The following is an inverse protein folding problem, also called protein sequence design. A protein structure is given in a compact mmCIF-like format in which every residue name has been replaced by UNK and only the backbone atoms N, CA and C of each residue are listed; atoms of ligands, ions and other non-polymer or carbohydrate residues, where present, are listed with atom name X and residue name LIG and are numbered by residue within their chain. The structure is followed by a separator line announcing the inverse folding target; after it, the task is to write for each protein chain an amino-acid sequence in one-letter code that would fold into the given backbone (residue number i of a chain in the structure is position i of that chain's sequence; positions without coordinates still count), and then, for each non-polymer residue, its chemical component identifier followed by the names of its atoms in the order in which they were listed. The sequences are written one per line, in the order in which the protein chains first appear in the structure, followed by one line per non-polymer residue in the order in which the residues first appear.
data_IF_304431992563
#
_entry.id   IF_304431992563
#
_cell.length_a   1.000
_cell.length_b   1.000
_cell.length_c   1.000
_cell.angle_alpha   90.00
_cell.angle_beta   90.00
_cell.angle_gamma   90.00
#
_symmetry.space_group_name_H-M   'P 1'
#
loop_
_entity.id
_entity.type
_entity.pdbx_description
1 polymer ?
#
# COMPACT_ATOMS: atom_id res chain seq x y z
N UNK A 1 -29.70 -12.46 -15.33
CA UNK A 1 -28.74 -12.53 -14.41
C UNK A 1 -27.58 -13.14 -15.27
N UNK A 2 -26.87 -12.45 -15.62
CA UNK A 2 -25.27 -12.99 -16.23
C UNK A 2 -24.90 -13.13 -15.59
N UNK A 3 -24.23 -14.87 -15.86
CA UNK A 3 -22.84 -15.32 -14.84
C UNK A 3 -21.57 -15.22 -15.56
N UNK A 4 -20.88 -14.56 -15.04
CA UNK A 4 -19.44 -14.31 -15.99
C UNK A 4 -18.42 -15.27 -15.24
N UNK A 5 -17.56 -16.50 -15.80
CA UNK A 5 -17.00 -17.37 -15.63
C UNK A 5 -15.45 -17.48 -15.82
N UNK A 6 -14.23 -16.86 -15.33
CA UNK A 6 -13.11 -17.08 -15.49
C UNK A 6 -12.46 -18.19 -16.00
N UNK A 7 -11.58 -18.15 -17.03
CA UNK A 7 -11.23 -20.01 -17.56
C UNK A 7 -10.15 -20.12 -17.29
N UNK A 8 -9.41 -21.28 -16.93
CA UNK A 8 -7.82 -21.26 -16.90
C UNK A 8 -7.78 -22.50 -18.13
N UNK A 9 -6.79 -22.33 -18.84
CA UNK A 9 -6.77 -23.23 -20.74
C UNK A 9 -4.74 -24.04 -19.92
N UNK A 10 -5.36 -25.44 -20.76
CA UNK A 10 -4.22 -25.94 -20.20
C UNK A 10 -4.02 -26.53 -21.51
N UNK A 11 -3.17 -26.45 -22.87
CA UNK A 11 -2.70 -27.19 -23.66
C UNK A 11 -1.95 -28.44 -23.79
N UNK A 12 -2.27 -29.82 -23.60
CA UNK A 12 -2.27 -30.83 -23.45
C UNK A 12 -0.67 -31.32 -24.44
N UNK A 13 0.52 -31.15 -24.33
CA UNK A 13 1.65 -31.69 -25.28
C UNK A 13 1.93 -32.85 -25.05
N UNK A 14 2.33 -33.59 -23.72
CA UNK A 14 2.37 -34.55 -23.23
C UNK A 14 1.54 -35.53 -22.98
N UNK A 15 0.86 -36.57 -23.35
CA UNK A 15 -0.08 -37.49 -23.15
C UNK A 15 0.14 -38.33 -21.97
N UNK A 16 1.11 -38.45 -21.61
CA UNK A 16 1.46 -39.09 -20.19
C UNK A 16 1.08 -38.60 -19.19
N UNK A 17 1.37 -37.33 -18.89
CA UNK A 17 0.92 -36.32 -17.53
C UNK A 17 -0.69 -36.63 -17.06
N UNK A 18 -0.49 -36.97 -15.91
CA UNK A 18 -1.42 -37.44 -14.99
C UNK A 18 -2.66 -36.45 -15.49
N UNK A 19 -3.86 -36.72 -15.36
CA UNK A 19 -4.90 -35.69 -15.12
C UNK A 19 -4.95 -34.84 -14.16
N UNK A 20 -4.33 -35.28 -12.97
CA UNK A 20 -4.48 -34.10 -11.78
C UNK A 20 -3.52 -32.95 -12.30
N UNK A 21 -2.59 -33.49 -13.02
CA UNK A 21 -1.23 -32.38 -13.29
C UNK A 21 -1.64 -31.30 -14.78
N UNK A 22 -2.74 -31.92 -15.51
CA UNK A 22 -3.41 -31.08 -16.50
C UNK A 22 -4.11 -29.67 -15.66
N UNK A 23 -5.01 -30.59 -14.45
CA UNK A 23 -6.02 -30.08 -13.90
C UNK A 23 -5.59 -28.78 -13.31
N UNK A 24 -4.61 -29.05 -12.75
CA UNK A 24 -3.55 -27.91 -11.81
C UNK A 24 -2.90 -26.91 -12.60
N UNK A 25 -2.72 -27.17 -13.86
CA UNK A 25 -2.14 -26.33 -14.70
C UNK A 25 -3.17 -25.18 -15.56
N UNK A 26 -4.58 -25.41 -15.62
CA UNK A 26 -5.22 -25.01 -15.72
C UNK A 26 -6.08 -24.32 -14.87
N UNK A 27 -6.16 -25.31 -13.33
CA UNK A 27 -5.92 -24.07 -12.53
C UNK A 27 -5.06 -23.00 -12.09
N UNK A 28 -4.03 -23.35 -12.57
CA UNK A 28 -2.99 -22.15 -12.19
C UNK A 28 -3.32 -20.87 -13.03
N UNK A 29 -3.61 -21.29 -14.53
CA UNK A 29 -3.74 -20.33 -15.58
C UNK A 29 -5.11 -19.33 -15.11
N UNK A 30 -6.22 -20.15 -14.35
CA UNK A 30 -6.85 -19.27 -14.36
C UNK A 30 -7.04 -18.29 -13.06
N UNK A 31 -6.01 -18.60 -12.08
CA UNK A 31 -5.63 -17.47 -10.79
C UNK A 31 -4.87 -16.05 -11.39
N UNK A 32 -4.23 -16.26 -12.98
CA UNK A 32 -3.86 -15.44 -13.56
C UNK A 32 -4.60 -14.32 -14.32
N UNK A 33 -5.66 -14.50 -14.24
CA UNK A 33 -7.01 -13.90 -14.86
C UNK A 33 -7.14 -12.38 -14.00
N UNK A 34 -7.05 -11.42 -14.29
CA UNK A 34 -6.80 -10.04 -13.68
C UNK A 34 -8.08 -9.11 -14.14
N UNK A 35 -8.95 -9.41 -15.22
CA UNK A 35 -10.09 -9.07 -15.36
C UNK A 35 -10.43 -10.22 -16.18
N UNK A 36 -11.72 -10.54 -15.55
CA UNK A 36 -12.71 -12.22 -16.36
C UNK A 36 -13.33 -11.07 -17.78
N UNK A 37 -13.56 -9.49 -17.18
CA UNK A 37 -14.94 -8.97 -18.36
C UNK A 37 -13.63 -8.63 -19.34
N UNK A 38 -12.94 -8.36 -19.48
CA UNK A 38 -11.82 -8.06 -20.53
C UNK A 38 -11.35 -9.43 -20.88
N UNK A 39 -10.79 -10.17 -20.08
CA UNK A 39 -10.06 -11.59 -20.99
C UNK A 39 -10.74 -12.67 -19.91
N UNK A 40 -11.34 -13.18 -20.40
CA UNK A 40 -12.15 -14.35 -19.31
C UNK A 40 -11.35 -15.92 -19.13
N UNK A 41 -10.36 -15.73 -19.80
CA UNK A 41 -9.28 -16.59 -19.60
C UNK A 41 -7.95 -16.78 -20.00
N UNK A 42 -7.25 -17.33 -19.47
CA UNK A 42 -5.89 -17.39 -19.56
C UNK A 42 -5.18 -18.79 -19.88
N UNK A 43 -3.92 -18.38 -20.96
CA UNK A 43 -3.53 -20.24 -21.25
C UNK A 43 -2.30 -20.64 -20.00
N UNK A 44 -2.37 -21.25 -19.56
CA UNK A 44 -0.81 -21.84 -18.93
C UNK A 44 0.49 -21.72 -19.47
N UNK A 45 1.19 -21.01 -18.75
CA UNK A 45 2.46 -20.68 -19.14
C UNK A 45 3.65 -21.57 -18.19
N UNK A 46 4.54 -21.98 -18.81
CA UNK A 46 5.65 -22.74 -17.59
C UNK A 46 5.98 -21.67 -16.54
N UNK A 47 6.04 -20.69 -16.84
CA UNK A 47 6.45 -19.69 -16.10
C UNK A 47 5.67 -19.13 -14.60
N UNK A 48 4.01 -19.31 -14.84
CA UNK A 48 3.35 -19.12 -13.80
C UNK A 48 3.73 -20.04 -12.79
N UNK A 49 4.17 -21.58 -13.64
CA UNK A 49 4.20 -22.34 -12.30
C UNK A 49 5.39 -21.69 -11.60
N UNK A 50 6.34 -21.56 -12.27
CA UNK A 50 8.03 -21.24 -11.18
C UNK A 50 6.95 -19.88 -10.83
N UNK A 51 6.95 -19.06 -10.91
CA UNK A 51 5.85 -17.93 -9.98
C UNK A 51 5.37 -18.18 -9.00
N UNK A 52 4.52 -18.96 -9.32
CA UNK A 52 3.98 -19.68 -8.02
C UNK A 52 4.54 -20.50 -6.89
N UNK A 53 5.57 -21.19 -7.59
CA UNK A 53 6.38 -22.30 -6.20
C UNK A 53 7.34 -20.93 -5.32
N UNK A 54 7.69 -20.21 -6.62
CA UNK A 54 8.39 -18.79 -5.57
C UNK A 54 7.99 -17.89 -4.78
N UNK A 55 6.44 -17.97 -4.98
CA UNK A 55 5.60 -17.13 -3.94
C UNK A 55 5.52 -17.88 -2.61
N UNK A 56 4.90 -19.58 -3.04
CA UNK A 56 4.77 -20.11 -1.53
C UNK A 56 6.03 -20.41 -0.90
N UNK A 57 7.30 -20.29 -1.23
CA UNK A 57 8.46 -20.51 -0.66
C UNK A 57 8.58 -19.22 -0.17
N UNK A 58 8.58 -18.59 -0.70
CA UNK A 58 8.90 -16.71 -0.04
C UNK A 58 7.78 -17.05 1.57
N UNK A 59 6.45 -17.05 1.04
CA UNK A 59 5.50 -16.79 1.84
C UNK A 59 6.00 -17.49 3.87
N UNK A 60 6.40 -19.00 3.18
CA UNK A 60 7.30 -19.79 4.10
C UNK A 60 8.43 -19.67 4.70
N UNK A 61 9.14 -18.59 4.10
CA UNK A 61 10.08 -18.41 4.43
C UNK A 61 10.18 -17.02 5.46
N UNK A 62 8.90 -16.24 5.42
CA UNK A 62 8.66 -15.03 6.66
C UNK A 62 8.66 -14.64 7.87
N UNK A 63 8.47 -15.90 8.61
CA UNK A 63 9.29 -15.92 10.10
C UNK A 63 10.30 -15.87 10.36
N UNK A 64 11.35 -16.77 9.48
CA UNK A 64 12.84 -16.91 9.50
C UNK A 64 13.35 -15.61 8.81
N UNK A 65 12.75 -14.86 7.70
CA UNK A 65 13.05 -13.52 7.74
C UNK A 65 13.06 -12.44 8.75
N UNK A 66 11.67 -12.63 9.37
CA UNK A 66 11.92 -11.59 10.29
C UNK A 66 12.59 -11.74 11.38
N UNK A 67 12.87 -13.07 12.10
CA UNK A 67 13.69 -13.51 12.74
C UNK A 67 15.03 -13.25 12.81
N UNK A 68 15.55 -13.06 11.37
CA UNK A 68 16.64 -12.88 10.79
C UNK A 68 16.89 -10.98 10.64
N UNK A 69 15.93 -10.53 10.31
CA UNK A 69 15.92 -8.97 10.33
C UNK A 69 16.27 -8.73 9.03
N UNK A 70 16.00 -9.47 8.08
CA UNK A 70 15.85 -9.76 6.61
C UNK A 70 15.30 -8.54 5.66
N UNK A 71 14.09 -7.84 6.79
CA UNK A 71 13.11 -7.08 6.12
C UNK A 71 13.35 -5.62 6.80
N UNK A 72 13.79 -4.59 5.80
CA UNK A 72 14.00 -3.47 6.14
C UNK A 72 13.02 -2.49 5.51
N UNK A 73 12.29 -1.32 6.60
CA UNK A 73 11.32 -0.34 6.76
C UNK A 73 12.02 0.78 5.87
N UNK A 74 11.85 1.38 4.87
CA UNK A 74 12.38 2.64 3.92
C UNK A 74 11.48 3.07 4.29
N UNK A 75 11.84 4.72 4.33
CA UNK A 75 11.06 6.20 4.14
C UNK A 75 10.91 6.44 3.20
N UNK A 76 9.95 6.97 2.51
CA UNK A 76 9.93 8.02 1.67
C UNK A 76 9.15 9.21 1.15
N UNK A 77 9.99 10.31 1.24
CA UNK A 77 9.46 11.24 1.65
C UNK A 77 8.20 12.00 1.19
N UNK A 78 7.08 12.90 1.94
CA UNK A 78 5.90 13.39 1.46
C UNK A 78 5.82 14.65 1.59
N UNK A 79 6.34 15.64 0.64
CA UNK A 79 6.27 17.00 0.81
C UNK A 79 5.03 17.97 0.65
N UNK A 80 5.16 18.93 1.38
CA UNK A 80 4.75 20.53 0.99
C UNK A 80 4.42 20.36 -0.64
N UNK A 81 2.75 20.79 -1.18
CA UNK A 81 3.33 21.01 -2.53
C UNK A 81 3.20 22.47 -3.06
N UNK A 82 3.68 23.29 -1.88
CA UNK A 82 3.96 24.42 -2.36
C UNK A 82 5.01 24.83 -2.05
N UNK A 83 5.42 23.97 -0.73
CA UNK A 83 6.78 24.81 -0.13
C UNK A 83 8.21 23.82 -0.45
N UNK A 84 7.65 22.54 -1.10
CA UNK A 84 8.87 21.74 -1.41
C UNK A 84 8.99 21.11 0.10
N UNK A 85 8.76 21.76 1.22
CA UNK A 85 9.28 20.77 2.83
C UNK A 85 8.57 19.67 3.02
N UNK A 86 9.58 18.88 3.71
CA UNK A 86 8.89 17.44 4.36
C UNK A 86 7.76 17.88 5.38
N UNK A 87 6.67 16.99 5.44
CA UNK A 87 5.17 17.30 5.55
C UNK A 87 5.09 15.98 6.56
N UNK A 88 5.69 14.28 5.81
CA UNK A 88 5.37 13.01 6.73
C UNK A 88 6.34 12.30 5.52
N UNK A 89 6.20 10.63 5.65
CA UNK A 89 7.00 10.05 4.85
C UNK A 89 6.16 8.55 5.23
N UNK A 90 6.27 7.81 3.93
CA UNK A 90 5.30 6.42 3.84
C UNK A 90 6.59 5.58 4.42
N UNK A 91 6.16 4.59 5.62
CA UNK A 91 6.90 3.25 5.46
C UNK A 91 6.65 2.35 4.36
N UNK A 92 7.86 2.06 4.17
CA UNK A 92 7.78 1.06 2.85
C UNK A 92 8.59 -0.33 2.95
N UNK A 93 8.03 -1.81 3.27
CA UNK A 93 9.08 -2.47 3.27
C UNK A 93 9.91 -2.99 2.11
N UNK A 94 10.80 -3.60 2.82
CA UNK A 94 12.02 -3.76 1.99
C UNK A 94 12.33 -5.44 2.34
N UNK A 95 12.48 -6.46 1.81
CA UNK A 95 13.12 -7.55 1.72
C UNK A 95 14.53 -8.00 1.00
N UNK A 96 15.12 -7.59 1.96
CA UNK A 96 17.01 -8.01 1.66
C UNK A 96 17.18 -9.58 1.85
N UNK A 97 17.11 -10.21 0.99
CA UNK A 97 16.97 -11.73 1.54
C UNK A 97 18.48 -12.40 0.66
N UNK A 98 19.03 -13.31 1.77
CA UNK A 98 20.06 -13.88 2.01
C UNK A 98 21.07 -14.27 0.43
N UNK A 99 19.43 -14.72 -0.18
CA UNK A 99 20.23 -15.50 -1.24
C UNK A 99 19.71 -15.33 -2.51
N UNK A 100 18.63 -14.71 -2.28
CA UNK A 100 18.11 -13.75 -3.43
C UNK A 100 17.87 -12.55 -3.60
N UNK A 101 18.93 -11.60 -3.09
CA UNK A 101 19.06 -10.53 -2.81
C UNK A 101 17.87 -9.61 -2.16
N UNK A 102 17.72 -8.32 -3.29
CA UNK A 102 16.04 -7.58 -3.09
C UNK A 102 14.96 -8.12 -3.14
N UNK A 103 14.46 -8.44 -2.66
CA UNK A 103 12.92 -9.12 -3.23
C UNK A 103 11.82 -7.89 -3.59
N UNK A 104 11.46 -8.05 -4.83
CA UNK A 104 10.19 -6.84 -4.92
C UNK A 104 9.06 -6.97 -3.70
N UNK A 105 8.65 -5.59 -3.90
CA UNK A 105 7.28 -5.73 -2.70
C UNK A 105 5.99 -6.51 -3.55
N UNK A 106 5.94 -6.29 -4.63
CA UNK A 106 5.41 -6.96 -5.78
C UNK A 106 5.24 -8.13 -5.84
N UNK A 107 6.19 -9.21 -5.52
CA UNK A 107 6.12 -10.17 -5.09
C UNK A 107 6.18 -10.94 -3.95
N UNK A 108 6.24 -10.74 -3.13
CA UNK A 108 6.40 -11.26 -1.70
C UNK A 108 4.77 -10.87 -1.14
N UNK A 109 4.83 -9.37 -1.38
CA UNK A 109 3.02 -8.56 -0.63
C UNK A 109 1.70 -9.68 -0.72
N UNK A 110 1.80 -9.55 -2.30
CA UNK A 110 0.73 -10.60 -2.31
C UNK A 110 0.63 -11.91 -2.24
N UNK A 111 1.98 -12.30 -2.12
CA UNK A 111 2.02 -13.78 -1.64
C UNK A 111 1.64 -14.04 -0.42
N UNK A 112 2.22 -13.17 0.97
CA UNK A 112 1.52 -13.28 2.06
C UNK A 112 0.25 -12.57 2.40
N UNK A 113 -0.31 -11.67 1.43
CA UNK A 113 -1.69 -12.27 1.28
C UNK A 113 -2.38 -13.37 0.69
N UNK A 114 -2.17 -14.44 -0.25
CA UNK A 114 -2.39 -15.31 -0.33
C UNK A 114 -2.71 -16.24 0.74
N UNK A 115 -1.48 -16.51 1.66
CA UNK A 115 -1.10 -17.32 2.36
C UNK A 115 -1.57 -17.10 3.85
N UNK A 116 -2.53 -15.65 3.96
CA UNK A 116 -2.85 -14.71 5.37
C UNK A 116 -1.41 -14.88 6.14
N UNK A 117 -0.74 -14.28 5.84
CA UNK A 117 0.72 -14.21 6.91
C UNK A 117 0.76 -12.60 6.42
N UNK A 118 0.06 -11.80 5.97
CA UNK A 118 0.66 -10.50 5.66
C UNK A 118 0.33 -9.76 6.55
N UNK A 119 -0.59 -10.29 8.10
CA UNK A 119 -0.50 -9.53 9.28
C UNK A 119 0.45 -9.52 10.49
N UNK A 120 1.28 -10.84 10.24
CA UNK A 120 2.56 -10.76 10.72
C UNK A 120 3.53 -9.88 10.47
N UNK A 121 4.01 -9.75 9.01
CA UNK A 121 4.60 -8.31 8.50
C UNK A 121 4.40 -7.09 8.79
N UNK A 122 2.99 -7.08 8.59
CA UNK A 122 2.41 -5.49 8.62
C UNK A 122 2.66 -5.12 10.50
N UNK A 123 2.32 -6.22 11.35
CA UNK A 123 2.74 -5.82 12.39
C UNK A 123 4.11 -5.43 12.78
N UNK A 124 4.87 -6.28 12.13
CA UNK A 124 6.44 -6.13 12.36
C UNK A 124 6.39 -4.88 11.86
N UNK A 125 6.08 -4.24 10.86
CA UNK A 125 6.60 -2.60 10.16
C UNK A 125 6.25 -2.14 11.27
N UNK A 126 4.48 -1.94 11.39
CA UNK A 126 3.65 -1.16 12.59
C UNK A 126 4.99 -0.95 13.75
N UNK A 127 5.17 -1.74 14.37
CA UNK A 127 6.82 -2.09 15.58
C UNK A 127 7.74 -0.73 15.21
N UNK A 128 8.37 -1.19 13.95
CA UNK A 128 9.58 -0.77 13.74
C UNK A 128 9.33 0.93 13.65
N UNK A 129 8.03 1.08 13.21
CA UNK A 129 7.59 2.68 12.65
C UNK A 129 7.05 3.13 14.29
N UNK A 130 6.74 2.56 15.13
CA UNK A 130 6.55 3.43 16.75
C UNK A 130 7.67 3.37 17.38
N UNK A 131 8.25 2.50 17.10
CA UNK A 131 9.78 2.65 17.85
C UNK A 131 11.10 3.53 17.14
N UNK A 132 10.65 3.69 16.00
CA UNK A 132 11.63 4.64 15.29
C UNK A 132 10.77 6.15 16.04
N UNK A 133 9.71 6.25 15.76
CA UNK A 133 9.36 7.64 16.33
C UNK A 133 9.35 7.94 17.77
N UNK A 134 9.29 7.13 18.14
CA UNK A 134 9.27 6.91 19.88
C UNK A 134 10.87 7.44 19.80
N UNK A 135 11.84 6.86 19.46
CA UNK A 135 13.19 7.31 19.44
C UNK A 135 13.31 8.53 19.57
N UNK A 136 13.03 8.97 18.06
CA UNK A 136 13.67 10.60 17.43
C UNK A 136 12.43 11.71 19.08
N UNK A 137 11.80 11.36 19.46
CA UNK A 137 11.11 12.03 20.03
C UNK A 137 11.51 12.19 21.64
N UNK A 138 12.36 10.99 21.77
CA UNK A 138 13.40 10.74 23.04
C UNK A 138 14.79 11.54 22.95
N UNK A 139 15.21 11.29 21.41
CA UNK A 139 16.27 12.31 21.35
C UNK A 139 15.96 14.03 20.99
N UNK A 140 14.89 13.84 21.47
CA UNK A 140 14.60 15.64 20.92
C UNK A 140 13.88 16.35 20.02
N UNK A 141 14.10 15.22 18.86
CA UNK A 141 13.96 15.45 17.44
C UNK A 141 12.80 15.95 16.90
N UNK A 142 12.45 17.46 15.93
CA UNK A 142 11.22 17.24 15.63
C UNK A 142 10.63 16.43 15.12
N UNK A 143 9.25 15.51 15.78
CA UNK A 143 8.43 15.02 15.18
C UNK A 143 8.02 15.02 13.40
N UNK A 144 8.13 14.01 12.91
CA UNK A 144 7.82 13.50 11.61
C UNK A 144 6.66 12.48 10.94
N UNK A 145 5.36 12.75 10.73
CA UNK A 145 4.17 11.95 10.91
C UNK A 145 4.73 10.87 9.83
N UNK A 146 4.80 9.63 10.25
CA UNK A 146 4.77 8.50 9.23
C UNK A 146 3.83 7.63 9.19
N UNK A 147 3.31 7.23 7.99
CA UNK A 147 2.21 6.70 7.68
C UNK A 147 2.38 5.24 7.49
N UNK A 148 1.73 4.09 8.01
CA UNK A 148 1.63 2.53 7.99
C UNK A 148 0.79 2.24 7.13
N UNK A 149 1.28 1.21 6.14
CA UNK A 149 0.12 0.23 5.47
C UNK A 149 -0.64 -0.89 6.48
N UNK A 150 -2.03 -0.34 6.57
CA UNK A 150 -2.49 -1.73 7.15
C UNK A 150 -3.37 -2.87 5.75
N UNK A 151 -3.38 -3.77 5.97
CA UNK A 151 -4.41 -5.09 5.18
C UNK A 151 -5.61 -5.46 5.87
N UNK A 152 -6.40 -5.29 5.27
CA UNK A 152 -7.95 -6.07 5.24
C UNK A 152 -7.55 -7.08 6.43
N UNK A 153 -6.36 -8.05 6.34
CA UNK A 153 -6.46 -9.17 7.28
C UNK A 153 -6.34 -8.30 8.66
N UNK A 154 -5.35 -7.46 8.77
CA UNK A 154 -5.10 -6.92 10.10
C UNK A 154 -6.09 -6.38 10.98
N UNK A 155 -7.30 -6.07 10.69
CA UNK A 155 -8.61 -5.83 10.97
C UNK A 155 -8.81 -6.77 11.78
N UNK A 156 -8.66 -8.12 11.46
CA UNK A 156 -9.47 -9.08 11.92
C UNK A 156 -8.47 -10.06 13.48
N UNK A 157 -7.02 -9.19 13.29
CA UNK A 157 -6.24 -9.92 14.60
C UNK A 157 -6.80 -9.11 15.66
N UNK A 158 -7.27 -9.22 16.47
CA UNK A 158 -7.33 -8.51 17.63
C UNK A 158 -6.41 -7.96 18.75
N UNK A 159 -5.37 -8.74 18.58
CA UNK A 159 -4.20 -8.41 19.14
C UNK A 159 -3.07 -7.38 18.45
N UNK A 160 -3.29 -7.29 17.39
CA UNK A 160 -2.59 -6.23 16.57
C UNK A 160 -3.38 -5.20 16.90
N UNK A 161 -4.66 -5.45 16.49
CA UNK A 161 -5.66 -3.83 16.88
C UNK A 161 -5.42 -3.66 17.91
N UNK A 162 -5.48 -4.15 18.84
CA UNK A 162 -5.64 -3.49 20.57
C UNK A 162 -4.25 -2.94 20.77
N UNK A 163 -3.42 -3.38 20.05
CA UNK A 163 -1.36 -2.72 20.21
C UNK A 163 -1.47 -1.94 19.70
N UNK A 164 -2.03 -2.06 18.59
CA UNK A 164 -2.01 -0.22 17.70
C UNK A 164 -2.58 0.73 18.25
N UNK A 165 -4.03 0.19 18.89
CA UNK A 165 -4.78 1.01 19.45
C UNK A 165 -4.30 1.89 21.05
N UNK A 166 -3.43 0.88 21.91
CA UNK A 166 -3.02 1.05 23.09
C UNK A 166 -1.82 1.65 22.83
N UNK A 167 -0.47 1.90 21.73
CA UNK A 167 0.60 2.65 21.15
C UNK A 167 -0.03 4.08 20.21
N UNK A 168 -0.86 3.98 19.52
CA UNK A 168 -1.31 5.15 19.39
C UNK A 168 -1.74 6.53 19.93
N UNK A 169 -2.36 5.95 20.91
CA UNK A 169 -3.05 6.72 22.33
C UNK A 169 -2.18 6.72 23.41
N UNK A 170 -0.42 5.97 23.56
CA UNK A 170 0.42 6.53 23.78
C UNK A 170 1.50 7.55 23.33
N UNK A 171 1.23 7.64 21.55
CA UNK A 171 2.28 8.26 21.37
C UNK A 171 1.47 9.52 20.60
N UNK A 172 0.57 9.84 20.95
CA UNK A 172 -0.79 11.29 21.10
C UNK A 172 -0.08 11.78 22.35
N UNK A 173 -0.17 11.29 23.51
CA UNK A 173 0.59 11.76 24.70
C UNK A 173 1.64 12.71 24.19
N UNK A 174 2.75 12.21 23.51
CA UNK A 174 4.50 12.64 23.44
C UNK A 174 3.95 13.74 22.03
N UNK A 175 2.85 13.88 21.39
CA UNK A 175 2.44 15.06 20.32
C UNK A 175 2.81 13.63 18.77
N UNK A 176 2.94 12.54 18.98
CA UNK A 176 3.09 12.04 17.91
C UNK A 176 1.82 11.51 17.03
N UNK A 177 1.90 11.84 15.84
CA UNK A 177 0.51 11.77 14.44
C UNK A 177 0.96 10.10 14.24
N UNK A 178 0.40 9.35 14.46
CA UNK A 178 0.51 8.20 13.75
C UNK A 178 -0.57 7.75 12.80
N UNK A 179 -0.22 7.90 11.15
CA UNK A 179 -0.74 7.86 10.27
C UNK A 179 -0.84 6.14 9.86
N UNK A 180 -2.17 5.49 9.56
CA UNK A 180 -1.98 4.49 8.94
C UNK A 180 -3.04 4.42 7.25
N UNK A 181 -2.27 3.54 6.48
CA UNK A 181 -2.79 3.65 4.95
C UNK A 181 -3.66 2.42 5.20
N UNK A 182 -5.06 2.71 4.10
CA UNK A 182 -5.94 1.55 3.77
C UNK A 182 -6.24 2.09 2.60
N UNK A 183 -5.89 0.51 1.79
CA UNK A 183 -6.29 0.62 0.33
C UNK A 183 -7.71 0.26 0.37
N UNK A 184 -8.54 1.01 -0.98
CA UNK A 184 -9.72 0.90 -1.62
C UNK A 184 -10.02 -0.14 -1.54
N UNK A 185 -9.18 -1.38 -2.13
CA UNK A 185 -9.55 -3.12 -2.05
C UNK A 185 -9.79 -3.66 -0.87
N UNK A 186 -8.82 -3.39 -0.05
CA UNK A 186 -9.01 -3.45 1.69
C UNK A 186 -9.72 -3.11 2.28
N UNK A 187 -10.66 -2.27 1.99
CA UNK A 187 -11.81 -1.40 2.82
C UNK A 187 -12.84 -2.09 2.40
N UNK A 188 -13.13 -2.06 0.85
CA UNK A 188 -13.87 -2.93 0.26
C UNK A 188 -14.43 -4.74 0.44
N UNK A 189 -13.29 -5.30 0.79
CA UNK A 189 -13.13 -6.77 1.91
C UNK A 189 -13.43 -6.67 2.81
N UNK A 190 -13.59 -5.94 3.76
CA UNK A 190 -14.28 -5.34 5.46
C UNK A 190 -15.17 -5.92 5.42
N UNK A 191 -16.46 -6.45 4.80
CA UNK A 191 -17.66 -6.45 4.52
C UNK A 191 -18.58 -6.39 5.70
N UNK A 192 -17.89 -6.55 6.89
CA UNK A 192 -18.73 -6.05 8.62
C UNK A 192 -17.77 -6.11 9.86
N UNK A 193 -18.05 -4.62 10.37
CA UNK A 193 -17.39 -4.04 11.18
C UNK A 193 -16.63 -2.95 10.69
N UNK A 194 -16.70 -2.07 9.78
CA UNK A 194 -15.54 -1.30 9.10
C UNK A 194 -15.63 -0.18 10.41
N UNK A 195 -17.12 0.28 10.24
CA UNK A 195 -17.27 1.66 11.11
C UNK A 195 -16.43 1.90 12.28
N UNK A 196 -16.90 0.82 12.94
CA UNK A 196 -16.17 0.61 14.55
C UNK A 196 -14.41 0.63 14.52
N UNK A 197 -14.16 0.14 13.79
CA UNK A 197 -12.67 0.37 14.22
C UNK A 197 -12.08 1.53 13.51
N UNK A 198 -12.20 1.80 12.09
CA UNK A 198 -11.44 2.97 11.55
C UNK A 198 -12.16 4.33 12.67
N UNK A 199 -13.28 4.48 13.24
CA UNK A 199 -13.47 5.49 14.41
C UNK A 199 -12.64 5.49 15.14
N UNK A 200 -12.86 3.98 15.89
CA UNK A 200 -11.71 3.80 17.29
C UNK A 200 -10.18 4.40 17.02
N UNK A 201 -9.72 4.20 16.12
CA UNK A 201 -8.46 4.84 15.78
C UNK A 201 -7.96 5.92 15.93
N UNK A 202 -9.42 6.57 14.72
CA UNK A 202 -9.49 8.22 14.74
C UNK A 202 -9.59 8.59 16.36
N UNK A 203 -10.66 8.10 16.63
CA UNK A 203 -10.91 8.82 18.55
C UNK A 203 -9.61 8.79 19.21
N UNK A 204 -8.92 7.57 19.31
CA UNK A 204 -7.40 7.70 19.72
C UNK A 204 -6.65 8.44 19.47
N UNK A 205 -6.73 9.44 18.10
CA UNK A 205 -5.77 10.12 17.54
C UNK A 205 -5.10 10.06 16.27
N UNK A 206 -5.41 8.92 15.89
CA UNK A 206 -4.78 8.47 14.49
C UNK A 206 -5.34 9.13 13.44
N UNK A 207 -4.32 9.41 12.30
CA UNK A 207 -4.90 10.08 10.94
C UNK A 207 -5.00 8.47 10.32
N UNK A 208 -6.13 8.56 9.58
CA UNK A 208 -6.69 7.48 8.57
C UNK A 208 -6.53 8.00 7.06
N UNK A 209 -5.70 7.09 6.07
CA UNK A 209 -5.50 7.75 4.66
C UNK A 209 -6.61 6.86 4.15
N UNK A 210 -6.94 7.34 2.89
CA UNK A 210 -7.85 6.23 1.60
C UNK A 210 -6.35 5.82 1.05
N UNK A 211 -5.86 4.75 0.55
CA UNK A 211 -4.75 4.67 -0.63
C UNK A 211 -5.36 4.25 -2.04
N UNK A 212 -4.52 4.64 -3.17
CA UNK A 212 -4.72 3.68 -4.22
C UNK A 212 -5.94 4.13 -5.02
N UNK A 213 -6.74 5.65 -4.51
CA UNK A 213 -8.01 6.37 -5.28
C UNK A 213 -7.88 6.18 -6.85
N UNK A 214 -8.18 5.80 -7.25
CA UNK A 214 -8.55 6.13 -8.93
C UNK A 214 -7.87 4.82 -9.67
N UNK A 215 -7.47 3.83 -8.83
CA UNK A 215 -6.95 2.25 -9.43
C UNK A 215 -8.03 1.78 -10.07
N UNK A 216 -9.37 1.89 -9.74
CA UNK A 216 -10.20 1.05 -9.78
C UNK A 216 -11.74 1.02 -10.36
N UNK A 217 -12.37 1.00 -10.00
CA UNK A 217 -13.59 1.28 -10.59
C UNK A 217 -14.65 1.94 -9.29
N UNK A 218 -14.90 1.64 -8.24
CA UNK A 218 -15.36 1.50 -6.96
C UNK A 218 -15.48 2.83 -6.27
N UNK A 219 -14.17 3.89 -6.14
CA UNK A 219 -13.72 4.83 -4.94
C UNK A 219 -14.76 5.74 -3.99
N UNK A 220 -16.01 5.71 -5.03
CA UNK A 220 -17.23 7.31 -4.32
C UNK A 220 -17.72 6.35 -3.11
N UNK A 221 -17.78 4.44 -3.28
CA UNK A 221 -18.75 4.45 -2.23
C UNK A 221 -18.34 4.58 -0.90
N UNK A 222 -16.85 4.31 -0.81
CA UNK A 222 -15.64 4.09 -0.10
C UNK A 222 -16.13 5.58 0.87
N UNK A 223 -15.82 6.35 0.21
CA UNK A 223 -15.87 7.89 0.64
C UNK A 223 -17.13 8.81 0.89
N UNK A 224 -18.58 7.97 0.37
CA UNK A 224 -19.69 8.65 0.79
C UNK A 224 -20.03 7.60 2.24
N UNK A 225 -19.70 6.43 2.42
CA UNK A 225 -19.97 5.67 3.94
C UNK A 225 -18.91 6.00 5.15
N UNK A 226 -17.81 6.95 5.04
CA UNK A 226 -16.51 6.66 5.35
C UNK A 226 -16.06 7.77 5.66
N UNK A 227 -15.44 8.54 6.92
CA UNK A 227 -14.51 9.84 6.84
C UNK A 227 -13.25 9.18 7.23
N UNK A 228 -12.37 9.59 5.75
CA UNK A 228 -10.79 9.50 5.90
C UNK A 228 -10.30 11.20 6.54
N UNK A 229 -9.02 11.74 6.95
CA UNK A 229 -8.50 12.17 7.31
C UNK A 229 -7.79 12.75 5.78
N UNK A 230 -7.16 11.68 4.51
CA UNK A 230 -6.44 11.81 3.95
C UNK A 230 -6.88 11.12 2.54
N UNK A 231 -6.77 11.54 1.64
CA UNK A 231 -6.82 10.98 -0.23
C UNK A 231 -5.82 10.93 -0.64
N UNK A 232 -5.13 9.60 -0.59
CA UNK A 232 -3.67 9.41 -1.65
C UNK A 232 -3.99 9.37 -3.20
N UNK A 233 -3.71 9.54 -4.11
CA UNK A 233 -4.44 9.91 -5.59
C UNK A 233 -3.16 8.60 -5.69
N UNK A 234 -3.88 7.20 -6.67
CA UNK A 234 -2.87 6.43 -7.46
C UNK A 234 -2.07 7.03 -8.57
N UNK A 235 -0.49 7.00 -8.60
CA UNK A 235 0.57 7.12 -10.03
C UNK A 235 0.06 7.20 -10.99
N UNK A 236 -0.96 6.17 -11.30
CA UNK A 236 -2.05 5.76 -12.78
C UNK A 236 -2.34 7.47 -13.04
N UNK A 237 -2.96 8.25 -12.39
CA UNK A 237 -3.56 9.07 -12.62
C UNK A 237 -2.84 10.32 -12.57
N UNK A 238 -2.07 10.43 -11.74
CA UNK A 238 -0.61 11.38 -11.99
C UNK A 238 0.20 11.48 -12.99
N UNK A 239 0.48 10.15 -13.49
CA UNK A 239 1.41 9.77 -14.71
C UNK A 239 0.91 10.57 -16.11
N UNK A 240 -0.53 10.43 -16.08
CA UNK A 240 -1.06 10.81 -16.85
C UNK A 240 -1.37 12.36 -17.35
N UNK A 241 -0.92 12.61 -16.64
CA UNK A 241 -1.22 14.57 -16.30
C UNK A 241 -0.31 14.86 -18.09
N UNK A 242 0.79 14.41 -18.10
CA UNK A 242 1.07 15.05 -19.28
C UNK A 242 0.82 14.97 -20.49
N UNK A 243 0.12 13.45 -21.26
CA UNK A 243 -0.29 12.90 -21.74
C UNK A 243 -1.82 12.80 -22.33
N UNK A 244 -2.68 13.17 -21.25
CA UNK A 244 -4.19 12.46 -21.20
C UNK A 244 -5.02 13.85 -20.80
N UNK A 245 -6.01 14.96 -21.29
CA UNK A 245 -5.98 16.05 -21.10
C UNK A 245 -7.78 15.73 -20.23
N UNK A 246 -8.04 14.56 -20.81
CA UNK A 246 -9.11 14.05 -19.50
C UNK A 246 -8.75 13.79 -18.36
N UNK A 247 -7.46 13.32 -17.94
CA UNK A 247 -6.96 12.82 -16.72
C UNK A 247 -6.45 14.18 -15.78
N UNK A 248 -5.86 15.51 -16.86
CA UNK A 248 -5.88 16.58 -15.89
C UNK A 248 -7.52 16.74 -15.25
N UNK A 249 -8.37 16.97 -16.21
CA UNK A 249 -9.89 17.84 -15.59
C UNK A 249 -10.25 16.28 -14.60
N UNK A 250 -10.22 15.11 -14.65
CA UNK A 250 -10.77 14.55 -13.51
C UNK A 250 -9.56 14.81 -12.21
N UNK A 251 -8.29 14.64 -12.40
CA UNK A 251 -7.69 14.93 -11.53
C UNK A 251 -7.80 16.32 -10.80
N UNK A 252 -8.17 17.37 -11.08
CA UNK A 252 -8.37 18.28 -10.73
C UNK A 252 -10.08 18.71 -10.08
N UNK A 253 -11.04 17.88 -10.56
CA UNK A 253 -11.97 17.37 -9.65
C UNK A 253 -12.07 16.63 -8.57
N UNK A 254 -11.25 15.17 -8.71
CA UNK A 254 -10.73 15.10 -7.37
C UNK A 254 -9.88 15.63 -6.47
N UNK A 255 -9.49 16.46 -6.57
CA UNK A 255 -8.38 17.70 -5.53
C UNK A 255 -9.91 18.60 -5.32
N UNK A 256 -10.82 18.80 -6.12
CA UNK A 256 -11.79 19.98 -5.25
C UNK A 256 -12.70 19.24 -4.20
N UNK A 257 -13.33 17.68 -5.30
CA UNK A 257 -13.88 16.93 -4.36
C UNK A 257 -13.14 16.54 -2.80
N UNK A 258 -11.90 16.13 -2.35
CA UNK A 258 -11.61 15.92 -1.17
C UNK A 258 -11.36 17.09 -0.57
N UNK A 259 -11.35 18.68 -1.17
CA UNK A 259 -11.07 19.63 -0.27
C UNK A 259 -12.86 19.71 0.18
N UNK A 260 -13.67 19.31 -1.01
CA UNK A 260 -14.91 19.72 0.04
C UNK A 260 -15.45 19.05 1.01
N UNK A 261 -14.70 17.67 0.63
CA UNK A 261 -15.00 16.48 2.37
C UNK A 261 -14.30 17.08 3.22
N UNK A 262 -13.63 17.91 3.29
CA UNK A 262 -12.24 18.03 4.16
C UNK A 262 -11.38 17.51 4.49
N UNK A 263 -11.24 16.82 3.21
CA UNK A 263 -9.88 16.25 3.50
C UNK A 263 -8.51 16.66 2.85
N UNK A 264 -7.05 16.10 3.69
CA UNK A 264 -5.75 16.25 2.92
C UNK A 264 -6.14 15.80 1.65
N UNK A 265 -5.32 16.18 0.96
CA UNK A 265 -4.76 15.76 -0.69
C UNK A 265 -2.85 15.16 -0.72
N UNK A 266 -2.71 13.99 -0.97
CA UNK A 266 -1.62 13.40 -1.30
C UNK A 266 -1.70 12.82 -2.79
N UNK A 267 -1.09 13.47 -3.74
CA UNK A 267 -0.54 13.13 -5.41
C UNK A 267 0.85 11.93 -5.27
N UNK A 268 0.06 11.01 -5.34
CA UNK A 268 1.42 9.98 -5.76
C UNK A 268 2.09 9.98 -6.97
N UNK A 269 3.23 9.08 -7.02
CA UNK A 269 3.95 8.83 -8.27
C UNK A 269 4.50 10.36 -9.41
N UNK A 270 4.64 11.58 -8.54
CA UNK A 270 5.16 12.40 -9.35
C UNK A 270 6.82 12.61 -9.68
N UNK A 271 7.23 11.98 -10.79
CA UNK A 271 8.42 12.18 -11.37
C UNK A 271 9.15 13.02 -12.23
N UNK A 272 8.12 14.12 -12.55
CA UNK A 272 8.06 15.63 -13.31
C UNK A 272 8.18 16.53 -13.14
N UNK A 273 9.09 17.69 -13.72
CA UNK A 273 8.36 18.94 -13.35
C UNK A 273 7.33 19.42 -13.29
N UNK A 274 6.32 19.27 -15.03
CA UNK A 274 5.25 19.47 -15.28
C UNK A 274 4.38 19.00 -14.54
N UNK A 275 4.48 17.38 -13.84
CA UNK A 275 3.46 17.04 -12.95
C UNK A 275 3.33 17.60 -11.47
N UNK A 276 4.50 17.91 -11.01
CA UNK A 276 4.70 19.14 -9.53
C UNK A 276 3.99 20.63 -10.13
N UNK A 277 4.74 21.18 -11.19
CA UNK A 277 3.80 22.72 -11.31
C UNK A 277 2.51 22.34 -11.62
N UNK A 278 1.65 21.58 -12.30
CA UNK A 278 -0.03 20.88 -12.62
C UNK A 278 -0.39 21.07 -11.19
N UNK A 279 0.24 19.42 -10.51
CA UNK A 279 -0.34 19.61 -8.95
C UNK A 279 -0.14 20.71 -8.17
N UNK A 280 0.75 21.67 -7.92
CA UNK A 280 0.73 23.15 -7.21
C UNK A 280 -0.14 23.70 -7.85
N UNK A 281 -0.16 23.87 -9.25
CA UNK A 281 -1.65 25.20 -9.99
C UNK A 281 -2.88 24.85 -9.44
N UNK A 282 -3.17 23.51 -9.15
CA UNK A 282 -4.09 22.80 -8.54
C UNK A 282 -4.88 22.57 -7.31
N UNK A 283 -3.79 23.15 -6.14
CA UNK A 283 -4.05 23.54 -4.50
C UNK A 283 -3.74 21.92 -4.56
N UNK A 284 -3.47 21.08 -4.67
CA UNK A 284 -3.02 19.58 -3.92
C UNK A 284 -2.06 19.71 -3.18
N UNK A 285 -2.56 19.12 -1.92
CA UNK A 285 -1.71 19.65 -0.34
C UNK A 285 -0.33 19.10 -0.77
N UNK A 286 -0.24 17.75 -0.80
CA UNK A 286 0.92 17.01 -0.75
C UNK A 286 1.59 15.99 -1.61
N UNK A 287 2.77 15.96 -2.15
CA UNK A 287 3.40 15.25 -2.99
C UNK A 287 4.08 14.04 -2.62
N UNK A 288 3.79 13.17 -3.15
CA UNK A 288 4.95 11.74 -3.53
C UNK A 288 5.75 11.38 -4.19
N UNK A 289 6.83 11.05 -4.80
CA UNK A 289 7.23 10.65 -5.99
C UNK A 289 9.25 10.82 -6.25
N UNK A 290 9.44 10.08 -6.96
CA UNK A 290 10.63 9.88 -7.78
C UNK A 290 11.54 11.64 -7.76
N UNK A 291 10.30 12.58 -8.19
CA UNK A 291 11.09 13.42 -8.33
C UNK A 291 11.44 14.70 -7.23
N UNK A 292 10.99 14.27 -5.67
CA UNK A 292 12.06 14.91 -4.27
C UNK A 292 12.35 13.39 -3.91
N UNK A 293 12.07 12.47 -4.14
CA UNK A 293 12.66 11.17 -3.60
C UNK A 293 12.47 9.72 -3.73
N UNK A 294 13.12 8.73 -3.90
CA UNK A 294 13.24 7.11 -3.92
C UNK A 294 13.20 6.85 -2.69
N UNK A 295 12.58 5.70 -2.02
CA UNK A 295 12.24 5.36 -0.99
C UNK A 295 13.83 5.38 -0.24
N UNK A 296 14.12 6.09 0.73
CA UNK A 296 15.83 5.74 1.93
C UNK A 296 15.82 4.80 2.54
N UNK A 297 16.55 4.57 3.00
CA UNK A 297 16.66 3.35 4.34
C UNK A 297 16.85 4.73 5.64
N UNK A 298 16.65 3.78 6.53
CA UNK A 298 16.60 4.81 7.92
C UNK A 298 17.51 5.99 8.18
N UNK A 299 18.93 5.53 7.75
CA UNK A 299 20.16 6.46 8.09
C UNK A 299 20.24 7.22 6.59
N UNK A 300 20.08 7.16 5.55
CA UNK A 300 19.66 8.16 4.29
C UNK A 300 18.68 8.59 4.81
N UNK A 301 17.46 8.85 5.20
CA UNK A 301 16.43 9.48 5.53
C UNK A 301 16.26 10.21 6.38
N UNK A 302 16.98 9.52 7.92
CA UNK A 302 17.77 11.03 8.52
C UNK A 302 18.45 12.02 8.68
N UNK A 303 19.63 11.94 7.09
CA UNK A 303 20.39 12.70 6.56
C UNK A 303 19.28 13.77 5.57
N UNK A 304 18.31 13.20 4.78
CA UNK A 304 17.25 13.92 4.05
C UNK A 304 16.36 14.83 5.24
N UNK A 305 16.95 14.48 6.00
CA UNK A 305 16.33 15.16 7.34
C UNK A 305 16.94 16.55 7.39
N UNK A 306 18.13 16.60 7.62
CA UNK A 306 19.16 17.25 7.98
C UNK A 306 20.04 17.33 9.51
N UNK A 307 19.31 15.91 9.83
CA UNK A 307 19.69 15.26 11.13
C UNK A 307 21.08 14.18 11.24
N UNK A 308 22.30 14.64 11.22
CA UNK A 308 23.49 13.58 11.19
C UNK A 308 23.74 13.83 12.67
#
# INVERSE_FOLDING_TARGET
MHIFCGCGIFFVENKEMSINGMIDRAKLAKKYITDEYVKPYNIYDVSMKSYYIDRAELAGELRNGLAQEQFKVYYQPVVDAKTGEIRSAEALIRWVHPKRGFVSPAIFIPALEESGHISELDFYVTKKVFEFMRKRCEDGKKNIPISINLSWMDFYDEKMMKWIEENVESSQKLGIKSRFEITETSFEAMKQNRNNILESLQKKGAVTLLDDFGSGYSSYGVLQDYNFDILKIDMSLVRQIETNPKSRSILKSIIAMAHELGMQLVAEGAETEEQIVFLRENDCDCIQGYYYSKPLPEDEFLEYLGEN
#
